data_IF_495152675345
#
_entry.id   IF_495152675345
#
_cell.length_a   1.000
_cell.length_b   1.000
_cell.length_c   1.000
_cell.angle_alpha   90.00
_cell.angle_beta   90.00
_cell.angle_gamma   90.00
#
_symmetry.space_group_name_H-M   'P 1'
#
loop_
_entity.id
_entity.type
_entity.pdbx_description
1 polymer ?
#
# COMPACT_ATOMS: atom_id res chain seq x y z
N UNK A 1 36.63 45.22 -21.89
CA UNK A 1 37.49 44.35 -21.06
C UNK A 1 36.16 43.35 -20.87
N UNK A 2 36.90 41.87 -21.43
CA UNK A 2 35.95 40.71 -21.69
C UNK A 2 36.27 39.97 -19.83
N UNK A 3 35.03 39.99 -19.77
CA UNK A 3 34.82 39.11 -18.23
C UNK A 3 35.31 37.30 -18.95
N UNK A 4 36.59 36.88 -18.48
CA UNK A 4 36.40 35.33 -18.33
C UNK A 4 35.88 34.60 -17.25
N UNK A 5 35.00 33.69 -17.51
CA UNK A 5 34.44 32.96 -16.68
C UNK A 5 35.08 31.78 -16.68
N UNK A 6 35.95 31.47 -15.61
CA UNK A 6 37.23 30.76 -15.30
C UNK A 6 36.06 29.11 -14.82
N UNK A 7 35.58 28.50 -16.17
CA UNK A 7 34.93 27.20 -15.91
C UNK A 7 36.02 26.35 -14.79
N UNK A 8 35.41 25.81 -13.85
CA UNK A 8 36.02 25.23 -12.95
C UNK A 8 36.18 23.63 -13.25
N UNK A 9 37.51 23.97 -13.54
CA UNK A 9 38.18 22.21 -13.85
C UNK A 9 38.07 21.21 -12.77
N UNK A 10 37.27 20.24 -12.77
CA UNK A 10 36.88 19.55 -12.44
C UNK A 10 38.46 18.82 -12.22
N UNK A 11 38.85 18.66 -11.39
CA UNK A 11 40.69 18.15 -11.07
C UNK A 11 40.55 16.48 -11.37
N UNK A 12 39.72 15.85 -12.06
CA UNK A 12 39.74 14.89 -12.90
C UNK A 12 39.06 13.98 -13.91
N UNK A 13 38.83 14.84 -14.88
CA UNK A 13 37.97 14.68 -15.80
C UNK A 13 37.88 13.09 -16.15
N UNK A 14 39.13 12.84 -16.26
CA UNK A 14 39.43 11.45 -16.75
C UNK A 14 38.68 9.95 -16.16
N UNK A 15 38.94 10.47 -15.10
CA UNK A 15 38.83 9.38 -14.12
C UNK A 15 37.48 9.34 -13.74
N UNK A 16 36.76 10.36 -13.88
CA UNK A 16 35.27 10.71 -13.94
C UNK A 16 34.54 10.19 -14.98
N UNK A 17 34.84 10.38 -16.49
CA UNK A 17 34.67 9.78 -17.75
C UNK A 17 34.45 8.38 -17.64
N UNK A 18 35.72 7.48 -17.25
CA UNK A 18 35.59 6.14 -16.64
C UNK A 18 34.62 5.56 -15.89
N UNK A 19 34.52 6.49 -14.67
CA UNK A 19 33.09 5.85 -14.04
C UNK A 19 31.60 6.21 -14.27
N UNK A 20 32.05 6.85 -15.33
CA UNK A 20 30.70 7.81 -15.87
C UNK A 20 30.51 6.02 -17.03
N UNK A 21 31.03 6.09 -17.77
CA UNK A 21 31.33 4.57 -18.65
C UNK A 21 30.79 3.32 -17.85
N UNK A 22 31.74 3.19 -17.23
CA UNK A 22 31.01 2.03 -16.25
C UNK A 22 29.56 2.44 -15.96
N UNK A 23 28.56 3.23 -15.34
CA UNK A 23 27.79 3.21 -14.91
C UNK A 23 26.81 3.19 -16.21
N UNK A 24 27.08 3.56 -17.25
CA UNK A 24 26.41 3.14 -18.36
C UNK A 24 26.34 1.83 -18.79
N UNK A 25 27.66 1.35 -19.01
CA UNK A 25 27.59 -0.37 -19.36
C UNK A 25 26.61 -1.15 -18.79
N UNK A 26 26.38 -0.58 -16.78
CA UNK A 26 25.66 -1.32 -16.07
C UNK A 26 24.26 -1.23 -16.71
N UNK A 27 23.70 -0.19 -16.85
CA UNK A 27 22.30 -0.10 -17.48
C UNK A 27 22.24 -0.37 -19.12
N UNK A 28 23.09 -0.50 -19.58
CA UNK A 28 23.09 -1.78 -20.62
C UNK A 28 23.30 -3.62 -20.26
N UNK A 29 23.78 -3.72 -19.09
CA UNK A 29 23.42 -4.98 -18.70
C UNK A 29 25.44 -5.63 -19.47
N UNK A 30 25.89 -4.82 -19.53
CA UNK A 30 26.96 -5.20 -20.09
C UNK A 30 28.11 -5.65 -18.52
N UNK A 31 27.40 -6.57 -17.76
CA UNK A 31 27.98 -6.57 -16.24
C UNK A 31 29.51 -6.95 -16.34
N UNK A 32 30.18 -7.72 -17.51
CA UNK A 32 31.63 -7.89 -16.76
C UNK A 32 32.89 -6.82 -17.43
N UNK A 33 31.91 -5.71 -18.27
CA UNK A 33 32.76 -4.34 -18.74
C UNK A 33 32.50 -3.29 -17.62
N UNK A 34 31.45 -3.30 -17.05
CA UNK A 34 30.72 -2.44 -15.94
C UNK A 34 32.05 -2.63 -15.16
N UNK A 35 32.00 -4.02 -14.47
CA UNK A 35 33.30 -4.14 -13.09
C UNK A 35 34.43 -3.95 -13.16
N UNK A 36 34.65 -4.34 -14.64
CA UNK A 36 36.32 -3.91 -15.06
C UNK A 36 36.18 -2.27 -15.10
N UNK A 37 35.75 -1.46 -15.47
CA UNK A 37 35.61 0.19 -15.84
C UNK A 37 35.54 0.13 -14.35
N UNK A 38 34.72 -0.35 -13.16
CA UNK A 38 34.67 0.21 -12.08
C UNK A 38 35.94 0.04 -11.17
N UNK A 39 36.45 -1.10 -10.98
CA UNK A 39 37.57 -1.25 -10.98
C UNK A 39 38.63 -0.45 -11.28
N UNK A 40 39.01 -0.26 -12.65
CA UNK A 40 39.95 0.77 -13.30
C UNK A 40 39.98 2.28 -12.85
N UNK A 41 38.74 2.81 -12.84
CA UNK A 41 37.99 3.80 -11.65
C UNK A 41 38.87 3.89 -10.57
N UNK A 42 38.54 2.82 -9.84
CA UNK A 42 38.78 2.87 -8.52
C UNK A 42 40.40 3.20 -8.40
N UNK A 43 40.80 2.19 -8.73
CA UNK A 43 42.80 2.01 -9.16
C UNK A 43 43.42 3.56 -9.29
N UNK A 44 42.77 4.38 -10.23
CA UNK A 44 42.80 5.46 -10.56
C UNK A 44 42.39 6.69 -9.69
N UNK A 45 41.67 6.39 -9.31
CA UNK A 45 40.69 7.63 -8.50
C UNK A 45 41.71 7.50 -6.98
N UNK A 46 42.22 6.27 -6.69
CA UNK A 46 43.65 6.06 -5.23
C UNK A 46 44.70 6.52 -5.61
N UNK A 47 45.18 6.56 -6.96
CA UNK A 47 46.60 6.60 -7.36
C UNK A 47 46.67 8.58 -7.19
N UNK A 48 45.19 9.05 -7.47
CA UNK A 48 44.98 10.40 -7.67
C UNK A 48 44.75 11.20 -6.22
N UNK A 49 44.85 10.53 -5.26
CA UNK A 49 44.33 10.48 -4.16
C UNK A 49 42.44 11.25 -4.36
N UNK A 50 41.87 11.05 -5.08
CA UNK A 50 40.31 11.61 -5.58
C UNK A 50 39.34 10.85 -4.74
N UNK A 51 39.24 11.13 -3.58
CA UNK A 51 37.86 10.59 -2.73
C UNK A 51 37.03 10.90 -3.03
N UNK A 52 36.59 11.30 -3.61
CA UNK A 52 35.15 11.18 -4.59
C UNK A 52 35.00 10.60 -5.63
N UNK A 53 36.07 10.39 -6.63
CA UNK A 53 35.70 9.30 -7.18
C UNK A 53 36.22 7.90 -6.93
N UNK A 54 36.60 7.95 -6.04
CA UNK A 54 36.88 6.45 -5.19
C UNK A 54 35.47 6.17 -4.23
N UNK A 55 34.77 7.06 -3.97
CA UNK A 55 33.49 6.73 -3.18
C UNK A 55 32.33 6.42 -4.46
N UNK A 56 32.04 7.36 -5.57
CA UNK A 56 31.81 7.13 -7.04
C UNK A 56 31.56 5.42 -7.13
N UNK A 57 32.89 5.30 -7.01
CA UNK A 57 33.12 3.80 -7.52
C UNK A 57 32.61 2.88 -6.75
N UNK A 58 33.30 2.70 -5.72
CA UNK A 58 32.68 1.88 -4.73
C UNK A 58 31.31 2.08 -4.38
N UNK A 59 30.56 2.79 -4.83
CA UNK A 59 28.82 2.92 -5.06
C UNK A 59 28.25 2.07 -6.30
N UNK A 60 29.42 2.42 -7.40
CA UNK A 60 29.25 1.48 -8.73
C UNK A 60 29.20 0.06 -8.65
N UNK A 61 30.33 -0.75 -7.61
CA UNK A 61 30.55 -2.13 -7.79
C UNK A 61 29.41 -2.50 -6.90
N UNK A 62 29.42 -1.46 -5.59
CA UNK A 62 28.33 -2.29 -4.49
C UNK A 62 26.72 -2.14 -5.42
N UNK A 63 26.51 -1.47 -6.52
CA UNK A 63 25.47 -1.86 -7.62
C UNK A 63 25.43 -2.40 -8.00
N UNK A 64 26.40 -2.96 -8.86
CA UNK A 64 27.49 -3.98 -9.70
C UNK A 64 26.74 -5.53 -8.99
N UNK A 65 27.56 -5.67 -7.48
CA UNK A 65 27.71 -6.51 -6.89
C UNK A 65 26.13 -7.30 -6.74
N UNK A 66 25.54 -6.38 -6.44
CA UNK A 66 23.65 -6.26 -5.90
C UNK A 66 23.61 -6.98 -7.45
N UNK A 67 23.51 -6.78 -8.83
CA UNK A 67 22.76 -7.45 -9.55
C UNK A 67 23.57 -8.52 -10.22
N UNK A 68 24.43 -9.15 -9.84
CA UNK A 68 25.25 -10.10 -9.86
C UNK A 68 25.22 -11.17 -8.37
N UNK A 69 24.65 -10.88 -7.80
CA UNK A 69 24.10 -11.84 -6.68
C UNK A 69 24.96 -11.56 -5.72
N UNK A 70 26.09 -10.78 -5.08
CA UNK A 70 27.16 -11.01 -4.23
C UNK A 70 27.23 -10.10 -3.34
N UNK A 71 25.95 -10.25 -2.70
CA UNK A 71 25.96 -9.52 -1.29
C UNK A 71 27.02 -9.01 -0.59
N UNK A 72 27.75 -10.00 -0.28
CA UNK A 72 29.18 -9.54 1.04
C UNK A 72 30.03 -8.62 0.02
N UNK A 73 29.99 -8.65 -0.77
CA UNK A 73 31.22 -7.71 -1.74
C UNK A 73 30.06 -6.36 -2.14
N UNK A 74 28.67 -6.33 -2.17
CA UNK A 74 28.22 -5.08 -2.36
C UNK A 74 28.01 -4.42 -0.51
N UNK A 75 28.19 -4.85 0.41
CA UNK A 75 28.39 -4.83 1.65
C UNK A 75 29.54 -4.30 1.73
N UNK A 76 30.67 -4.75 1.62
CA UNK A 76 32.23 -3.85 1.75
C UNK A 76 32.19 -2.81 0.98
N UNK A 77 31.52 -2.69 -0.36
CA UNK A 77 31.97 -1.66 -1.41
C UNK A 77 30.91 -0.82 -0.67
N UNK A 78 29.59 -0.50 -0.73
CA UNK A 78 28.62 0.19 0.29
C UNK A 78 29.14 1.24 1.42
N UNK A 79 30.09 -0.04 1.88
CA UNK A 79 30.39 0.99 3.49
C UNK A 79 31.65 1.36 3.42
N UNK A 80 32.77 1.38 2.37
CA UNK A 80 33.72 2.17 1.62
C UNK A 80 33.10 3.56 1.27
N UNK A 81 32.20 3.66 0.65
CA UNK A 81 31.61 4.44 -0.25
C UNK A 81 31.08 6.14 0.82
N UNK A 82 30.23 5.14 1.69
CA UNK A 82 29.48 5.75 2.81
C UNK A 82 30.86 6.06 3.79
N UNK A 83 31.61 5.29 4.03
CA UNK A 83 32.49 6.51 4.86
C UNK A 83 33.33 7.06 3.51
N UNK A 84 33.94 7.62 2.38
CA UNK A 84 34.34 8.48 1.88
C UNK A 84 33.65 9.39 1.21
N UNK A 85 32.41 9.82 1.16
CA UNK A 85 31.45 10.46 1.19
C UNK A 85 31.24 11.19 2.64
N UNK A 86 30.87 10.59 3.55
CA UNK A 86 31.09 11.42 4.77
C UNK A 86 32.12 12.12 5.06
N UNK A 87 33.27 11.77 5.25
CA UNK A 87 34.62 12.21 5.11
C UNK A 87 34.70 13.49 4.41
N UNK A 88 33.82 13.51 3.26
CA UNK A 88 34.20 14.66 2.42
C UNK A 88 32.68 15.54 2.73
N UNK A 89 32.03 15.42 3.57
CA UNK A 89 30.61 16.13 4.04
C UNK A 89 29.74 16.14 3.15
N UNK A 90 29.54 14.60 2.38
CA UNK A 90 28.48 14.48 1.07
C UNK A 90 27.69 13.84 1.75
N UNK A 91 27.05 14.14 2.77
CA UNK A 91 26.14 13.74 4.06
C UNK A 91 24.44 13.07 3.32
N UNK A 92 24.18 13.60 2.30
CA UNK A 92 23.03 13.45 1.19
C UNK A 92 23.08 12.22 0.80
N UNK A 93 24.34 12.23 -0.47
CA UNK A 93 24.64 10.56 -1.29
C UNK A 93 24.95 9.71 0.30
N UNK A 94 25.42 9.77 1.30
CA UNK A 94 26.21 8.66 1.94
C UNK A 94 24.85 8.68 2.55
N UNK A 95 23.85 9.02 3.00
CA UNK A 95 22.33 8.48 3.63
C UNK A 95 21.33 8.00 2.44
N UNK A 96 21.94 8.32 0.99
CA UNK A 96 21.32 7.32 -0.16
C UNK A 96 21.86 6.18 -0.37
N UNK A 97 23.24 6.33 -0.23
CA UNK A 97 23.90 4.90 -0.09
C UNK A 97 24.12 4.05 0.96
N UNK A 98 23.52 4.54 2.49
CA UNK A 98 23.06 3.39 3.10
C UNK A 98 21.86 2.55 3.36
N UNK A 99 20.78 3.36 2.27
CA UNK A 99 19.93 2.70 2.26
C UNK A 99 19.87 1.42 1.13
N UNK A 100 20.67 1.72 0.48
CA UNK A 100 21.06 0.56 -0.44
C UNK A 100 21.87 -0.51 0.04
N UNK A 101 22.91 -0.14 1.39
CA UNK A 101 24.00 -0.94 2.07
C UNK A 101 22.65 -1.67 2.85
N UNK A 102 21.90 -1.22 3.48
CA UNK A 102 20.65 -1.24 4.17
C UNK A 102 19.81 -2.54 3.28
N UNK A 103 19.18 -2.58 2.62
CA UNK A 103 18.61 -3.23 1.14
C UNK A 103 19.74 -4.42 0.77
N UNK A 104 20.53 -4.71 0.90
CA UNK A 104 21.80 -5.57 0.77
C UNK A 104 21.73 -6.57 1.91
N UNK A 105 21.34 -6.00 2.90
CA UNK A 105 21.47 -6.87 4.20
C UNK A 105 20.35 -7.16 4.82
N UNK A 106 19.10 -7.22 4.39
CA UNK A 106 17.40 -7.11 4.51
C UNK A 106 17.09 -6.27 4.99
N UNK A 107 18.02 -5.48 5.74
CA UNK A 107 17.44 -4.28 7.15
C UNK A 107 16.38 -3.25 6.45
N UNK A 108 15.34 -3.58 6.69
CA UNK A 108 14.04 -2.35 6.59
C UNK A 108 14.08 -0.91 7.63
N UNK A 109 13.44 -0.05 7.51
CA UNK A 109 12.82 0.62 8.72
C UNK A 109 11.67 0.92 9.15
N UNK A 110 11.08 0.88 10.89
CA UNK A 110 9.89 0.95 10.97
C UNK A 110 9.32 2.13 10.73
N UNK A 111 8.44 2.24 10.46
CA UNK A 111 7.45 3.11 10.15
C UNK A 111 6.28 2.89 11.21
N UNK A 112 4.82 3.91 11.78
CA UNK A 112 3.98 3.55 12.34
C UNK A 112 3.02 4.75 11.33
N UNK A 113 1.82 4.14 11.01
CA UNK A 113 0.72 4.99 10.98
C UNK A 113 -0.18 4.53 11.59
N UNK A 114 -0.74 5.80 12.32
CA UNK A 114 -2.21 6.28 13.23
C UNK A 114 -3.68 6.60 12.45
N UNK A 115 -4.49 5.76 12.05
CA UNK A 115 -5.29 5.88 11.36
C UNK A 115 -6.79 6.21 12.47
N UNK A 116 -7.07 7.69 11.89
CA UNK A 116 -8.38 8.32 12.73
C UNK A 116 -9.51 8.10 12.22
N UNK A 117 -10.59 6.93 11.95
CA UNK A 117 -11.55 6.38 11.29
C UNK A 117 -13.03 7.25 12.35
N UNK A 118 -14.13 7.33 11.97
CA UNK A 118 -15.20 7.46 12.20
C UNK A 118 -15.91 6.80 13.46
N UNK A 119 -15.44 5.24 13.80
CA UNK A 119 -15.76 4.72 14.54
C UNK A 119 -14.61 4.00 15.36
N UNK A 120 -13.32 4.38 15.33
CA UNK A 120 -11.95 3.65 16.27
C UNK A 120 -10.85 4.21 15.14
N UNK A 121 -9.82 4.32 16.32
CA UNK A 121 -8.47 5.05 16.00
C UNK A 121 -7.57 3.57 15.68
N UNK A 122 -6.66 3.56 14.57
CA UNK A 122 -6.07 1.98 14.09
C UNK A 122 -4.88 2.51 14.31
N UNK A 123 -3.76 1.58 14.56
CA UNK A 123 -2.31 1.80 14.46
C UNK A 123 -2.14 0.35 13.43
N UNK A 124 -0.98 1.11 12.52
CA UNK A 124 -0.19 -0.14 11.96
C UNK A 124 1.55 0.09 11.96
N UNK A 125 1.97 -0.31 12.43
CA UNK A 125 3.27 -0.54 12.00
C UNK A 125 3.78 -1.44 11.17
N UNK A 126 4.66 -0.70 10.42
CA UNK A 126 5.10 -1.39 8.68
C UNK A 126 6.68 -1.17 8.59
N UNK A 127 7.41 -2.43 8.27
CA UNK A 127 9.09 -2.48 7.98
C UNK A 127 8.78 -2.34 6.56
N UNK A 128 9.60 -0.84 6.15
CA UNK A 128 9.88 -0.67 4.83
C UNK A 128 11.24 -1.09 4.24
N UNK A 129 11.22 -1.65 3.21
CA UNK A 129 12.53 -2.27 2.79
C UNK A 129 12.60 -1.84 1.61
N UNK A 130 13.63 -1.40 0.52
CA UNK A 130 14.02 -1.13 -0.95
C UNK A 130 14.15 -3.04 -1.34
N UNK A 131 13.31 -2.99 -2.12
CA UNK A 131 13.89 -4.77 -3.03
C UNK A 131 15.19 -4.27 -3.86
N UNK A 132 15.53 -5.47 -4.77
CA UNK A 132 16.26 -6.03 -5.42
C UNK A 132 16.35 -4.63 -7.07
N UNK A 133 14.93 -4.17 -7.20
CA UNK A 133 14.35 -3.77 -7.97
C UNK A 133 14.48 -2.08 -7.92
N UNK A 134 14.85 -2.08 -6.62
CA UNK A 134 15.12 -0.60 -5.88
C UNK A 134 13.62 0.07 -5.94
N UNK A 135 12.63 -0.52 -5.75
CA UNK A 135 11.24 -0.47 -5.29
C UNK A 135 11.22 -0.42 -3.42
N UNK A 136 10.35 0.64 -2.80
CA UNK A 136 9.91 0.23 -1.61
C UNK A 136 8.93 -1.12 -1.45
N UNK A 137 9.05 -1.79 -0.87
CA UNK A 137 8.08 -2.90 -0.31
C UNK A 137 7.89 -2.19 1.24
N UNK A 138 7.10 -3.39 2.03
CA UNK A 138 6.36 -3.44 3.29
C UNK A 138 6.23 -4.64 3.51
N UNK A 139 6.26 -4.91 4.86
CA UNK A 139 5.99 -6.03 5.74
C UNK A 139 4.86 -5.65 6.60
N UNK A 140 4.06 -5.95 7.33
CA UNK A 140 3.12 -5.71 7.98
C UNK A 140 3.55 -6.19 9.77
N UNK A 141 4.07 -5.52 10.47
CA UNK A 141 4.89 -5.92 11.99
C UNK A 141 3.57 -6.21 13.34
N UNK A 142 2.39 -5.09 12.90
CA UNK A 142 1.51 -4.96 14.12
C UNK A 142 0.24 -4.24 13.19
N UNK A 143 -0.95 -5.09 13.59
CA UNK A 143 -2.12 -3.86 13.30
C UNK A 143 -3.15 -3.66 14.84
N UNK A 144 -3.56 -2.98 15.26
CA UNK A 144 -4.26 -2.98 16.21
C UNK A 144 -5.37 -1.32 15.98
N UNK A 145 -6.33 -1.50 16.96
CA UNK A 145 -7.82 -0.86 16.88
C UNK A 145 -8.15 -0.42 18.45
N UNK A 146 -8.60 0.76 18.50
CA UNK A 146 -8.87 1.22 19.31
C UNK A 146 -10.27 1.69 19.16
N UNK A 147 -11.57 1.17 19.27
CA UNK A 147 -12.95 1.63 18.95
C UNK A 147 -13.19 3.55 19.97
N UNK A 148 -13.71 4.10 19.06
CA UNK A 148 -13.99 5.41 19.53
C UNK A 148 -15.42 6.01 18.93
N UNK A 149 -15.85 6.96 19.32
CA UNK A 149 -17.17 7.41 18.31
C UNK A 149 -16.71 8.63 18.02
N UNK A 150 -15.37 8.85 17.35
CA UNK A 150 -14.69 10.22 16.58
C UNK A 150 -16.18 11.31 16.20
N UNK A 151 -16.96 10.73 14.96
CA UNK A 151 -17.89 11.02 14.05
C UNK A 151 -19.07 12.12 14.83
N UNK A 152 -19.38 11.64 16.40
CA UNK A 152 -19.94 12.01 17.34
C UNK A 152 -19.67 13.49 17.64
N UNK A 153 -18.77 14.17 17.68
CA UNK A 153 -17.77 15.42 17.90
C UNK A 153 -18.68 16.11 19.38
N UNK A 154 -18.77 15.27 20.42
CA UNK A 154 -19.09 15.30 21.53
C UNK A 154 -17.51 15.61 22.63
N UNK A 155 -17.72 16.32 23.70
CA UNK A 155 -16.60 16.51 24.46
C UNK A 155 -15.81 15.05 24.74
N UNK A 156 -16.63 14.07 25.12
CA UNK A 156 -16.58 12.67 25.21
C UNK A 156 -15.80 11.95 24.38
N UNK A 157 -16.33 11.90 23.07
CA UNK A 157 -15.32 11.29 21.86
C UNK A 157 -13.73 11.97 21.00
N UNK A 158 -14.36 13.33 21.79
CA UNK A 158 -12.77 14.07 21.44
C UNK A 158 -12.14 13.47 22.33
N UNK A 159 -12.28 13.27 23.68
CA UNK A 159 -11.19 12.77 25.22
C UNK A 159 -10.96 11.39 24.35
N UNK A 160 -11.88 10.51 23.86
CA UNK A 160 -11.62 8.88 23.62
C UNK A 160 -10.90 9.36 22.96
N UNK A 161 -10.82 10.14 21.55
CA UNK A 161 -10.18 9.86 20.13
C UNK A 161 -8.71 10.31 20.68
N UNK A 162 -8.26 11.01 21.40
CA UNK A 162 -7.01 11.40 21.88
C UNK A 162 -6.91 10.41 23.04
N UNK A 163 -7.04 9.93 24.19
CA UNK A 163 -6.50 9.02 25.01
C UNK A 163 -6.23 7.37 24.26
N UNK A 164 -7.14 7.26 23.15
CA UNK A 164 -6.95 5.97 22.16
C UNK A 164 -4.93 6.20 21.44
N UNK A 165 -5.17 8.04 20.68
CA UNK A 165 -3.71 8.59 20.41
C UNK A 165 -2.91 8.21 20.81
N UNK A 166 -2.78 8.43 22.54
CA UNK A 166 -1.82 8.56 23.51
C UNK A 166 -1.23 7.18 23.47
N UNK A 167 -2.31 5.96 24.01
CA UNK A 167 -2.09 4.53 24.15
C UNK A 167 -1.31 4.17 22.87
N UNK A 168 -1.82 4.34 21.80
CA UNK A 168 -0.79 3.55 20.39
C UNK A 168 0.06 4.47 20.47
N UNK A 169 0.44 5.34 20.79
CA UNK A 169 2.02 6.14 20.49
C UNK A 169 2.71 6.15 21.51
N UNK A 170 2.32 5.06 22.78
CA UNK A 170 3.02 4.51 23.81
C UNK A 170 3.29 2.87 23.12
N UNK A 171 2.69 2.47 22.97
CA UNK A 171 2.67 1.17 21.71
C UNK A 171 4.61 1.50 20.77
N UNK A 172 4.12 2.15 19.46
CA UNK A 172 5.18 3.16 18.61
C UNK A 172 6.34 3.85 19.90
N UNK A 173 6.55 4.28 20.58
CA UNK A 173 7.61 4.74 21.60
C UNK A 173 8.34 3.64 22.25
N UNK A 174 7.53 3.16 23.14
CA UNK A 174 8.02 2.12 24.06
C UNK A 174 8.26 0.39 23.45
N UNK A 175 7.52 -0.07 22.54
CA UNK A 175 7.37 -1.23 21.89
C UNK A 175 8.45 -1.04 20.50
N UNK A 176 8.27 -0.10 19.81
CA UNK A 176 8.83 -0.09 18.81
C UNK A 176 9.97 0.61 18.61
N UNK A 177 10.12 1.62 19.59
CA UNK A 177 10.84 2.44 19.49
C UNK A 177 11.07 3.19 18.08
N UNK A 178 10.20 3.79 17.21
CA UNK A 178 10.14 4.04 16.39
C UNK A 178 9.96 6.36 16.17
N UNK A 179 11.02 6.54 15.85
CA UNK A 179 11.31 7.74 16.06
C UNK A 179 10.30 9.12 15.69
N UNK A 180 10.16 9.93 15.97
CA UNK A 180 8.84 11.07 15.24
C UNK A 180 8.46 11.18 14.25
N UNK A 181 9.80 11.29 13.28
CA UNK A 181 9.84 11.95 11.99
C UNK A 181 9.33 10.71 11.20
N UNK A 182 9.05 9.29 11.39
CA UNK A 182 8.88 8.15 10.79
C UNK A 182 7.18 7.59 11.75
N UNK A 183 6.78 8.52 12.23
CA UNK A 183 5.41 8.10 12.51
C UNK A 183 4.40 9.32 12.23
N UNK A 184 3.25 8.89 11.60
CA UNK A 184 2.01 9.19 10.77
C UNK A 184 0.79 9.42 11.54
N UNK A 185 0.35 10.77 11.72
CA UNK A 185 -1.07 10.49 12.35
C UNK A 185 -2.26 10.87 11.28
N UNK A 186 -3.52 10.16 10.60
CA UNK A 186 -3.91 11.32 9.64
C UNK A 186 -5.46 10.56 9.73
N UNK A 187 -6.21 11.58 9.64
CA UNK A 187 -7.87 11.44 9.50
C UNK A 187 -8.49 10.64 8.55
N UNK A 188 -9.35 10.01 8.55
CA UNK A 188 -9.89 9.52 7.33
C UNK A 188 -10.54 10.26 6.58
N UNK A 189 -10.85 10.42 5.41
CA UNK A 189 -11.71 10.65 4.14
C UNK A 189 -13.29 10.92 5.21
N UNK A 190 -13.77 9.59 5.02
CA UNK A 190 -14.86 8.98 5.98
C UNK A 190 -15.07 10.46 6.93
N UNK A 191 -14.42 9.98 8.10
CA UNK A 191 -14.35 10.90 8.91
C UNK A 191 -14.41 12.13 8.90
N UNK A 192 -13.25 12.99 7.53
CA UNK A 192 -12.94 14.30 7.36
C UNK A 192 -14.36 14.80 6.72
N UNK A 193 -15.23 13.81 6.26
CA UNK A 193 -16.52 14.61 5.25
C UNK A 193 -17.60 14.66 6.29
N UNK A 194 -17.70 14.09 7.43
CA UNK A 194 -18.41 14.08 8.82
C UNK A 194 -18.04 15.36 9.41
N UNK A 195 -16.97 15.68 9.58
CA UNK A 195 -15.97 16.92 10.34
C UNK A 195 -16.10 18.15 9.50
N UNK A 196 -15.78 17.84 7.96
CA UNK A 196 -16.75 19.18 7.65
C UNK A 196 -18.42 19.54 7.30
N UNK A 197 -18.81 18.55 7.32
CA UNK A 197 -20.28 19.23 7.64
C UNK A 197 -20.67 20.38 8.72
N UNK A 198 -19.89 20.50 9.31
CA UNK A 198 -19.95 21.45 10.69
C UNK A 198 -18.50 22.27 10.78
N UNK A 199 -17.17 22.51 9.69
CA UNK A 199 -15.92 23.34 9.36
C UNK A 199 -15.71 22.74 10.36
N UNK A 200 -15.43 21.45 11.27
CA UNK A 200 -14.24 21.39 12.14
C UNK A 200 -13.09 20.44 12.21
N UNK A 201 -12.67 20.23 11.12
CA UNK A 201 -11.54 19.21 11.01
C UNK A 201 -10.42 19.46 10.94
N UNK A 202 -10.12 21.13 11.26
CA UNK A 202 -8.71 21.12 12.00
C UNK A 202 -8.99 21.70 13.57
N UNK A 203 -10.30 22.01 13.56
CA UNK A 203 -10.43 22.01 15.22
C UNK A 203 -10.52 21.04 15.87
N UNK A 204 -10.92 19.86 15.30
CA UNK A 204 -10.58 18.60 15.66
C UNK A 204 -9.53 17.75 15.92
N UNK A 205 -8.71 18.00 14.78
CA UNK A 205 -7.10 17.80 14.85
C UNK A 205 -6.45 18.22 15.89
N UNK A 206 -6.77 18.91 16.20
CA UNK A 206 -6.01 20.33 17.30
C UNK A 206 -6.30 19.56 18.48
N UNK A 207 -7.69 19.43 18.73
CA UNK A 207 -8.30 18.62 20.36
C UNK A 207 -7.83 16.94 20.39
N UNK A 208 -7.75 15.97 19.23
CA UNK A 208 -7.50 14.99 19.85
C UNK A 208 -5.57 14.82 19.89
N UNK A 209 -5.28 16.05 19.46
CA UNK A 209 -3.67 15.63 19.59
C UNK A 209 -3.17 16.05 20.79
N UNK A 210 -2.68 14.76 21.45
CA UNK A 210 -2.03 14.75 22.97
C UNK A 210 -1.19 15.72 23.15
N UNK A 211 -0.76 16.39 24.76
CA UNK A 211 -0.09 17.36 24.54
C UNK A 211 1.85 16.90 24.72
N UNK A 212 2.37 15.39 24.73
CA UNK A 212 3.09 14.89 25.28
C UNK A 212 3.79 13.96 24.02
N UNK A 213 2.89 14.41 22.43
CA UNK A 213 3.38 13.78 21.46
C UNK A 213 4.17 14.88 20.92
N UNK A 214 6.00 14.31 20.25
CA UNK A 214 6.41 15.43 19.70
C UNK A 214 5.54 16.37 18.62
N UNK A 215 6.26 17.73 18.69
CA UNK A 215 5.99 18.92 18.01
C UNK A 215 5.96 18.75 16.34
N UNK A 216 6.81 17.74 16.05
CA UNK A 216 6.97 17.43 14.41
C UNK A 216 5.56 16.50 13.75
N UNK A 217 5.15 15.99 15.22
CA UNK A 217 3.81 14.84 14.72
C UNK A 217 2.96 15.58 14.36
N UNK A 218 2.52 15.88 13.50
CA UNK A 218 1.10 16.52 12.89
C UNK A 218 -0.04 15.82 12.68
N UNK A 219 -1.56 16.34 13.15
CA UNK A 219 -2.53 15.11 12.61
C UNK A 219 -2.83 15.50 10.86
N UNK A 220 -2.42 15.14 10.16
CA UNK A 220 -2.94 15.18 8.97
C UNK A 220 -4.66 14.54 8.87
N UNK A 221 -5.47 15.08 7.43
CA UNK A 221 -6.10 14.57 6.79
C UNK A 221 -6.31 14.35 5.11
N UNK A 222 -6.91 13.48 4.89
CA UNK A 222 -7.03 13.35 3.26
C UNK A 222 -8.43 13.17 2.81
N UNK A 223 -8.23 13.81 1.09
CA UNK A 223 -9.86 13.57 0.74
C UNK A 223 -10.36 12.14 0.26
N UNK A 224 -11.33 11.85 0.06
CA UNK A 224 -11.81 10.54 -1.28
C UNK A 224 -10.25 9.75 -1.99
N UNK A 225 -10.65 11.03 -2.99
CA UNK A 225 -9.78 10.70 -3.93
C UNK A 225 -8.15 10.49 -3.00
N UNK A 226 -7.62 11.27 -2.55
CA UNK A 226 -6.26 11.34 -1.70
C UNK A 226 -6.06 9.69 -1.17
N UNK A 227 -7.25 9.74 -0.41
CA UNK A 227 -7.21 8.01 -0.05
C UNK A 227 -7.57 6.90 -0.85
N UNK A 228 -8.28 7.23 -1.63
CA UNK A 228 -8.16 6.37 -2.77
C UNK A 228 -6.92 5.99 -3.17
N UNK A 229 -5.67 7.28 -3.87
CA UNK A 229 -4.84 6.75 -4.29
C UNK A 229 -3.94 6.42 -3.50
N UNK A 230 -4.02 6.69 -1.81
CA UNK A 230 -3.37 6.22 -1.15
C UNK A 230 -3.39 4.68 -1.11
N UNK A 231 -4.07 4.22 -1.30
CA UNK A 231 -5.08 2.83 -0.99
C UNK A 231 -4.01 1.78 -2.18
N UNK A 232 -4.44 2.64 -3.59
CA UNK A 232 -3.79 2.26 -4.52
C UNK A 232 -2.17 1.77 -4.35
N UNK A 233 -1.98 3.06 -4.07
CA UNK A 233 0.27 3.42 -3.57
C UNK A 233 0.32 2.14 -2.76
N UNK A 234 -0.28 1.83 -1.21
CA UNK A 234 -0.31 0.93 -0.26
C UNK A 234 -0.57 -0.71 -0.89
N UNK A 235 -1.15 -0.28 -1.68
CA UNK A 235 -1.76 -2.12 -2.36
C UNK A 235 -1.38 -2.59 -3.71
N UNK A 236 -1.30 -1.64 -4.55
CA UNK A 236 -0.78 -2.61 -6.28
C UNK A 236 0.48 -2.19 -5.93
N UNK A 237 1.96 -3.26 -6.02
CA UNK A 237 3.19 -3.18 -6.32
C UNK A 237 3.61 -2.07 -7.21
N UNK A 238 4.54 -1.24 -6.93
CA UNK A 238 5.40 -0.12 -7.68
C UNK A 238 5.33 -0.44 -9.32
N UNK A 239 6.31 -1.57 -9.06
CA UNK A 239 6.34 -2.36 -10.63
C UNK A 239 4.90 -2.19 -12.17
N UNK A 240 3.40 -2.65 -11.30
CA UNK A 240 2.35 -2.66 -11.83
C UNK A 240 1.42 -0.99 -11.61
N UNK A 241 2.15 -0.05 -10.85
CA UNK A 241 1.65 1.10 -11.12
C UNK A 241 0.59 1.58 -12.15
N UNK A 242 1.53 1.83 -13.22
CA UNK A 242 0.38 2.31 -14.33
C UNK A 242 0.03 1.39 -15.15
N UNK A 243 -0.45 0.14 -15.26
CA UNK A 243 -0.78 -1.25 -15.72
C UNK A 243 -1.87 -1.55 -15.17
N UNK A 244 -1.99 -1.20 -13.73
CA UNK A 244 -3.26 -2.53 -13.13
C UNK A 244 -3.99 -1.29 -12.23
N UNK A 245 -5.27 -1.60 -12.23
CA UNK A 245 -6.47 -1.03 -11.10
C UNK A 245 -6.19 -1.65 -9.70
N UNK A 246 -6.78 -0.98 -8.92
CA UNK A 246 -7.59 -0.84 -7.31
C UNK A 246 -8.80 -0.46 -7.31
N UNK A 247 -9.60 -1.62 -6.50
CA UNK A 247 -10.98 -1.02 -6.02
C UNK A 247 -11.07 -2.18 -4.38
N UNK A 248 -11.58 -0.87 -3.64
CA UNK A 248 -12.02 -1.78 -2.18
C UNK A 248 -13.87 -1.44 -2.35
N UNK A 249 -14.40 -2.82 -1.89
CA UNK A 249 -15.54 -3.22 -1.95
C UNK A 249 -15.61 -2.87 -0.60
N UNK A 250 -15.95 -1.86 -0.19
CA UNK A 250 -16.40 -0.84 1.60
C UNK A 250 -17.82 -1.64 1.58
N UNK A 251 -17.92 -0.96 3.02
CA UNK A 251 -19.42 -1.11 2.91
C UNK A 251 -20.26 -0.22 2.92
N UNK A 252 -20.07 0.88 3.08
CA UNK A 252 -20.70 2.22 2.72
C UNK A 252 -20.43 2.25 1.24
N UNK A 253 -19.60 2.16 0.12
CA UNK A 253 -19.05 2.66 -0.64
C UNK A 253 -18.36 1.76 -1.59
N UNK A 254 -18.21 2.16 -2.53
CA UNK A 254 -17.26 0.79 -3.76
C UNK A 254 -16.38 2.02 -4.15
N UNK A 255 -15.02 1.99 -3.74
CA UNK A 255 -13.84 3.05 -4.10
C UNK A 255 -12.47 2.91 -4.54
N UNK A 256 -11.52 3.40 -5.31
CA UNK A 256 -9.96 3.36 -5.80
C UNK A 256 -10.35 4.02 -7.27
N UNK A 257 -9.16 3.36 -8.01
CA UNK A 257 -9.04 3.82 -9.28
C UNK A 257 -7.91 3.31 -9.75
N UNK A 258 -6.80 4.30 -10.60
CA UNK A 258 -5.93 3.44 -11.47
C UNK A 258 -4.49 5.12 -11.84
N UNK A 259 -3.71 4.36 -12.29
CA UNK A 259 -3.32 6.39 -12.90
C UNK A 259 -3.04 5.70 -14.59
N UNK A 260 -3.58 6.65 -14.83
CA UNK A 260 -3.47 7.19 -16.26
C UNK A 260 -2.37 7.30 -16.87
N UNK A 261 -1.83 7.40 -18.20
CA UNK A 261 -1.14 7.09 -19.28
C UNK A 261 -0.32 8.71 -19.02
N UNK A 262 -1.21 9.58 -18.55
CA UNK A 262 -0.43 10.94 -18.01
C UNK A 262 -0.15 11.07 -16.71
N UNK A 263 -0.07 9.57 -16.37
CA UNK A 263 0.51 9.02 -14.89
C UNK A 263 -0.43 10.39 -13.55
N UNK A 264 -2.00 10.32 -13.73
CA UNK A 264 -2.24 11.03 -13.18
C UNK A 264 -3.24 10.25 -12.66
N UNK A 265 -3.67 10.12 -11.16
CA UNK A 265 -4.80 8.85 -10.69
C UNK A 265 -6.04 9.49 -10.78
N UNK A 266 -6.87 8.52 -11.56
CA UNK A 266 -8.39 8.36 -12.23
C UNK A 266 -9.02 7.57 -11.00
N UNK A 267 -9.71 8.78 -10.14
CA UNK A 267 -10.48 7.77 -9.06
C UNK A 267 -11.37 6.95 -9.78
N UNK A 268 -12.09 5.71 -9.47
CA UNK A 268 -13.32 5.29 -9.41
C UNK A 268 -14.36 5.28 -8.09
N UNK A 269 -15.51 5.57 -8.24
CA UNK A 269 -16.14 5.85 -6.94
C UNK A 269 -17.33 5.81 -6.95
N UNK A 270 -18.20 4.61 -6.20
CA UNK A 270 -19.40 4.11 -6.38
C UNK A 270 -20.13 4.35 -5.11
N UNK A 271 -21.24 5.04 -4.79
CA UNK A 271 -21.77 5.63 -3.46
C UNK A 271 -22.61 4.21 -2.67
N UNK A 272 -22.08 3.06 -3.20
CA UNK A 272 -22.80 2.15 -2.65
C UNK A 272 -21.71 0.64 -2.33
N UNK A 273 -21.46 0.34 -1.14
CA UNK A 273 -20.84 -1.09 -1.17
C UNK A 273 -22.07 -2.12 -0.25
N UNK A 274 -21.17 -3.40 0.94
CA UNK A 274 -22.06 -4.10 0.95
C UNK A 274 -22.72 -3.91 1.90
N UNK A 275 -23.03 -3.13 2.93
CA UNK A 275 -24.08 -3.07 3.80
C UNK A 275 -24.88 -2.31 3.77
N UNK A 276 -24.52 -1.05 2.85
CA UNK A 276 -25.50 -0.35 1.99
C UNK A 276 -26.23 -0.57 0.97
N UNK A 277 -25.95 -1.64 0.28
CA UNK A 277 -26.65 -2.70 -0.74
C UNK A 277 -27.52 -3.12 -0.05
N UNK A 278 -27.38 -3.79 1.07
CA UNK A 278 -28.12 -5.22 1.95
C UNK A 278 -29.44 -4.22 2.60
N UNK A 279 -28.82 -3.41 3.21
CA UNK A 279 -30.18 -2.32 3.88
C UNK A 279 -30.90 -1.50 2.52
N UNK A 280 -30.22 -1.47 1.52
CA UNK A 280 -31.55 -1.12 0.38
C UNK A 280 -32.63 -2.26 0.00
N UNK A 281 -31.73 -3.39 0.01
CA UNK A 281 -32.61 -4.68 -0.42
C UNK A 281 -33.62 -4.85 0.67
N UNK A 282 -33.27 -5.13 1.96
CA UNK A 282 -34.16 -5.14 3.35
C UNK A 282 -35.46 -3.91 3.61
N UNK A 283 -34.91 -2.44 2.91
CA UNK A 283 -35.85 -1.94 3.10
C UNK A 283 -37.06 -2.11 2.08
N UNK A 284 -36.69 -3.09 0.98
CA UNK A 284 -37.63 -3.31 -0.07
C UNK A 284 -38.43 -4.50 0.63
N UNK A 285 -38.07 -5.20 0.99
CA UNK A 285 -38.29 -6.50 1.36
C UNK A 285 -37.99 -7.35 2.53
N UNK A 286 -39.37 -7.61 3.46
CA UNK A 286 -39.14 -8.75 4.66
C UNK A 286 -39.49 -10.18 4.42
N UNK A 287 -38.51 -10.68 4.32
CA UNK A 287 -38.72 -12.06 4.18
C UNK A 287 -37.97 -12.73 4.43
N UNK A 288 -37.63 -14.37 4.10
CA UNK A 288 -36.51 -15.60 3.60
C UNK A 288 -35.41 -15.21 2.64
N UNK A 289 -34.74 -15.93 2.82
CA UNK A 289 -33.56 -15.50 2.13
C UNK A 289 -33.96 -15.42 0.49
N UNK A 290 -34.61 -16.66 0.01
CA UNK A 290 -35.19 -16.22 -1.31
C UNK A 290 -35.96 -14.84 -2.37
N UNK A 291 -37.14 -14.09 -0.76
CA UNK A 291 -37.44 -13.53 -1.63
C UNK A 291 -36.59 -12.33 -1.12
N UNK A 292 -35.17 -12.21 -0.40
CA UNK A 292 -34.09 -11.22 -0.54
C UNK A 292 -33.22 -11.64 -1.72
N UNK A 293 -32.93 -12.53 -2.37
CA UNK A 293 -32.14 -12.87 -3.54
C UNK A 293 -33.30 -12.00 -4.86
N UNK A 294 -34.31 -12.65 -5.30
CA UNK A 294 -34.86 -11.72 -6.38
C UNK A 294 -35.32 -10.75 -5.97
N UNK A 295 -35.03 -9.96 -4.76
CA UNK A 295 -35.54 -8.48 -4.92
C UNK A 295 -33.93 -7.66 -5.12
N UNK A 296 -32.94 -8.28 -4.60
CA UNK A 296 -31.68 -7.58 -4.71
C UNK A 296 -31.47 -7.79 -6.53
N UNK A 297 -31.81 -8.97 -6.92
CA UNK A 297 -31.00 -9.30 -8.62
C UNK A 297 -32.29 -7.99 -9.31
N UNK A 298 -33.50 -7.98 -9.20
CA UNK A 298 -34.18 -6.99 -9.35
C UNK A 298 -33.97 -5.53 -9.46
N UNK A 299 -33.14 -5.20 -8.33
CA UNK A 299 -32.46 -3.78 -8.15
C UNK A 299 -31.20 -3.82 -8.80
N UNK A 300 -30.39 -4.39 -8.77
CA UNK A 300 -29.61 -4.45 -9.51
C UNK A 300 -29.53 -4.06 -11.22
N UNK A 301 -30.40 -4.75 -11.51
CA UNK A 301 -31.25 -5.17 -13.06
C UNK A 301 -31.66 -3.24 -13.36
N UNK A 302 -32.86 -3.12 -12.62
CA UNK A 302 -33.25 -2.03 -12.71
C UNK A 302 -32.91 -0.60 -12.53
N UNK A 303 -31.82 -0.72 -11.55
CA UNK A 303 -31.36 0.96 -11.28
C UNK A 303 -29.98 0.92 -10.96
N UNK A 304 -28.74 -0.14 -10.23
CA UNK A 304 -27.64 -0.12 -9.91
C UNK A 304 -27.18 -0.52 -10.93
N UNK A 305 -27.25 -1.65 -12.22
CA UNK A 305 -26.20 -1.74 -12.81
C UNK A 305 -25.95 -0.50 -14.01
N UNK A 306 -26.98 0.17 -14.25
CA UNK A 306 -26.49 1.64 -14.92
C UNK A 306 -25.93 2.72 -14.42
N UNK A 307 -26.10 2.37 -12.68
CA UNK A 307 -25.03 3.68 -11.64
C UNK A 307 -23.62 2.91 -11.98
N UNK A 308 -23.19 1.40 -12.59
CA UNK A 308 -21.89 1.36 -12.45
C UNK A 308 -21.56 1.66 -13.57
N UNK A 309 -22.55 1.29 -14.45
CA UNK A 309 -22.17 2.15 -16.43
C UNK A 309 -21.50 3.02 -16.13
N UNK A 310 -22.53 4.34 -15.81
CA UNK A 310 -22.54 5.68 -15.86
C UNK A 310 -21.14 6.15 -15.00
N UNK A 311 -20.37 5.78 -14.20
CA UNK A 311 -19.36 5.73 -13.86
C UNK A 311 -18.42 5.30 -14.42
N UNK A 312 -18.23 4.11 -15.22
CA UNK A 312 -17.16 3.53 -15.73
C UNK A 312 -17.27 3.78 -17.02
N UNK A 313 -17.74 4.08 -17.77
CA UNK A 313 -17.77 4.84 -19.33
C UNK A 313 -17.03 5.58 -19.60
N UNK A 314 -16.58 6.57 -18.64
CA UNK A 314 -15.55 7.51 -19.24
C UNK A 314 -14.25 6.91 -18.65
N UNK A 315 -14.06 5.41 -18.69
CA UNK A 315 -12.98 5.01 -17.85
C UNK A 315 -12.13 3.67 -18.31
N UNK A 316 -12.11 3.79 -19.65
CA UNK A 316 -12.15 2.49 -20.74
C UNK A 316 -10.78 1.86 -20.33
N UNK A 317 -10.10 2.73 -19.89
CA UNK A 317 -8.36 2.04 -19.45
C UNK A 317 -8.80 1.27 -18.39
N UNK A 318 -9.45 1.53 -16.93
CA UNK A 318 -9.98 0.52 -15.96
C UNK A 318 -10.75 -1.04 -16.32
N UNK A 319 -11.15 -0.93 -17.56
CA UNK A 319 -11.86 -1.57 -18.40
C UNK A 319 -10.96 -2.36 -19.21
N UNK A 320 -9.83 -2.20 -20.13
CA UNK A 320 -9.03 -2.57 -20.86
C UNK A 320 -7.61 -3.61 -20.01
N UNK A 321 -7.26 -3.19 -19.06
CA UNK A 321 -6.13 -3.57 -17.99
C UNK A 321 -6.13 -4.88 -17.59
N UNK A 322 -5.25 -5.61 -17.42
CA UNK A 322 -4.89 -6.82 -17.05
C UNK A 322 -5.52 -7.04 -15.84
N UNK A 323 -5.36 -6.65 -15.09
CA UNK A 323 -5.40 -6.85 -13.58
C UNK A 323 -6.08 -5.59 -12.58
N UNK A 324 -6.99 -5.81 -11.49
CA UNK A 324 -7.43 -5.27 -10.52
C UNK A 324 -7.22 -6.08 -9.27
N UNK A 325 -6.48 -5.01 -8.43
CA UNK A 325 -6.64 -4.96 -7.18
C UNK A 325 -8.10 -5.51 -6.16
N UNK A 326 -8.13 -6.50 -5.95
CA UNK A 326 -9.77 -5.98 -5.63
C UNK A 326 -9.35 -6.59 -3.86
N UNK A 327 -10.35 -5.41 -2.57
CA UNK A 327 -10.17 -5.42 -1.32
C UNK A 327 -11.81 -5.70 -1.15
N UNK A 328 -12.01 -5.32 0.77
CA UNK A 328 -12.75 -4.94 1.22
C UNK A 328 -13.55 -6.42 1.56
N UNK A 329 -14.41 -6.31 2.66
CA UNK A 329 -15.02 -7.36 3.28
C UNK A 329 -15.66 -8.51 2.50
N UNK A 330 -16.33 -8.39 1.58
CA UNK A 330 -16.64 -9.53 0.36
C UNK A 330 -15.56 -10.40 -0.30
N UNK A 331 -14.59 -9.64 -0.59
CA UNK A 331 -13.01 -9.95 -1.36
C UNK A 331 -12.72 -11.37 -0.15
N UNK A 332 -12.06 -10.73 0.94
CA UNK A 332 -11.91 -11.59 1.97
C UNK A 332 -12.75 -12.61 2.41
N UNK A 333 -14.11 -12.17 2.74
CA UNK A 333 -14.72 -13.48 2.69
C UNK A 333 -15.05 -14.83 1.74
N UNK A 334 -14.55 -14.00 0.35
CA UNK A 334 -14.67 -15.49 -0.87
C UNK A 334 -13.11 -15.70 -0.91
N UNK A 335 -12.23 -15.23 -0.34
CA UNK A 335 -10.62 -15.57 -0.44
C UNK A 335 -10.25 -16.70 0.93
N UNK A 336 -11.16 -16.14 1.88
CA UNK A 336 -10.69 -17.30 2.99
C UNK A 336 -12.11 -18.29 2.80
N UNK A 337 -12.79 -18.15 2.53
CA UNK A 337 -14.22 -19.29 2.61
C UNK A 337 -13.73 -20.58 1.19
N UNK A 338 -13.86 -19.88 0.05
CA UNK A 338 -13.62 -21.13 -0.86
C UNK A 338 -11.92 -20.94 -1.41
N UNK A 339 -11.19 -20.03 -0.83
CA UNK A 339 -9.46 -20.01 -1.33
C UNK A 339 -8.76 -20.28 0.15
N UNK A 340 -8.88 -21.04 1.10
CA UNK A 340 -8.32 -21.04 2.51
C UNK A 340 -6.86 -21.18 2.16
N UNK A 341 -6.28 -22.00 1.65
CA UNK A 341 -5.21 -22.35 1.43
C UNK A 341 -4.45 -21.39 1.10
N UNK A 342 -4.74 -20.62 -0.70
CA UNK A 342 -4.48 -19.40 -0.73
C UNK A 342 -4.02 -18.15 -0.06
N UNK A 343 -5.30 -18.05 1.15
CA UNK A 343 -4.98 -17.15 1.79
C UNK A 343 -4.11 -17.08 3.25
N UNK A 344 -4.28 -18.31 3.44
CA UNK A 344 -3.22 -18.53 4.54
C UNK A 344 -1.68 -18.19 4.14
N UNK A 345 -1.06 -18.84 3.19
CA UNK A 345 -0.26 -19.28 2.65
C UNK A 345 0.49 -17.27 1.48
N UNK A 346 -0.37 -17.38 1.00
CA UNK A 346 -0.05 -15.64 0.34
C UNK A 346 -0.09 -14.56 0.73
N UNK A 347 0.21 -13.90 0.04
CA UNK A 347 -0.07 -12.46 0.60
C UNK A 347 -0.96 -11.99 -0.68
N UNK A 348 -0.73 -12.15 -2.09
CA UNK A 348 -1.46 -12.11 -2.85
C UNK A 348 -2.50 -13.72 -3.40
N UNK A 349 -4.18 -13.41 -3.54
CA UNK A 349 -4.78 -14.60 -3.54
C UNK A 349 -5.30 -14.34 -5.44
N UNK A 350 -4.82 -14.85 -6.09
CA UNK A 350 -5.70 -14.59 -7.57
C UNK A 350 -7.20 -15.36 -7.64
N UNK A 351 -8.33 -14.25 -7.76
CA UNK A 351 -9.49 -14.62 -8.10
C UNK A 351 -9.80 -14.60 -9.75
N UNK A 352 -11.07 -15.35 -9.86
CA UNK A 352 -11.38 -14.93 -10.88
C UNK A 352 -13.25 -14.63 -11.46
N UNK A 353 -13.59 -14.49 -11.87
CA UNK A 353 -15.28 -13.78 -12.11
C UNK A 353 -15.97 -15.51 -11.76
N UNK A 354 -15.62 -16.57 -12.41
CA UNK A 354 -15.91 -17.73 -11.98
C UNK A 354 -16.07 -18.03 -10.21
N UNK A 355 -15.01 -17.76 -9.65
CA UNK A 355 -15.08 -17.68 -8.04
C UNK A 355 -16.41 -16.86 -7.26
N UNK A 356 -16.46 -15.67 -8.10
CA UNK A 356 -17.49 -14.77 -7.40
C UNK A 356 -18.71 -15.18 -7.45
N UNK A 357 -18.75 -16.03 -8.77
CA UNK A 357 -19.94 -16.42 -9.35
C UNK A 357 -20.75 -17.69 -8.45
N UNK A 358 -19.20 -18.53 -7.91
CA UNK A 358 -19.18 -19.87 -7.63
C UNK A 358 -19.94 -19.79 -6.12
N UNK A 359 -19.06 -18.84 -5.28
CA UNK A 359 -19.25 -17.96 -3.55
C UNK A 359 -20.96 -17.41 -3.73
N UNK A 360 -21.63 -16.71 -4.39
CA UNK A 360 -22.76 -16.39 -4.82
C UNK A 360 -23.61 -17.43 -4.59
N UNK A 361 -23.28 -18.33 -5.82
CA UNK A 361 -24.56 -19.70 -5.73
C UNK A 361 -24.31 -20.40 -4.49
N UNK A 362 -22.88 -20.85 -3.80
CA UNK A 362 -23.11 -21.72 -3.07
C UNK A 362 -23.55 -21.00 -1.58
N UNK A 363 -23.70 -19.51 -1.50
CA UNK A 363 -24.55 -18.85 -0.23
C UNK A 363 -25.79 -19.12 -0.47
N UNK A 364 -26.53 -19.27 -1.06
CA UNK A 364 -27.91 -20.17 -1.87
C UNK A 364 -28.29 -21.70 -1.26
N UNK A 365 -26.65 -22.21 -2.20
CA UNK A 365 -27.63 -24.19 -1.86
C UNK A 365 -26.63 -24.57 -1.17
N UNK A 366 -25.68 -24.30 -0.92
CA UNK A 366 -24.50 -25.28 0.38
C UNK A 366 -23.73 -23.66 1.33
N UNK A 367 -24.55 -23.23 2.52
CA UNK A 367 -23.97 -21.96 2.99
C UNK A 367 -23.11 -23.06 4.19
N UNK A 368 -23.87 -24.17 4.63
CA UNK A 368 -23.15 -24.88 5.58
C UNK A 368 -21.97 -25.34 4.87
N UNK A 369 -21.39 -26.16 3.47
CA UNK A 369 -20.26 -26.17 3.47
C UNK A 369 -19.48 -25.24 3.28
N UNK A 370 -19.63 -23.96 2.61
CA UNK A 370 -19.00 -22.86 2.13
C UNK A 370 -18.67 -22.09 3.50
N UNK A 371 -19.09 -22.09 4.77
CA UNK A 371 -18.96 -21.79 5.55
C UNK A 371 -18.15 -22.18 7.19
N UNK A 372 -17.75 -24.29 6.35
CA UNK A 372 -16.96 -25.12 7.06
C UNK A 372 -16.30 -25.30 5.81
N UNK A 373 -15.11 -24.69 5.24
CA UNK A 373 -13.90 -25.17 4.45
C UNK A 373 -13.40 -26.44 4.83
N UNK A 374 -13.00 -27.48 4.13
CA UNK A 374 -12.02 -28.61 5.00
C UNK A 374 -10.87 -27.94 4.94
N UNK A 375 -9.99 -28.23 6.12
CA UNK A 375 -9.12 -27.38 6.43
C UNK A 375 -7.51 -28.95 6.31
N UNK A 376 -7.81 -29.94 5.97
CA UNK A 376 -6.70 -31.33 6.35
C UNK A 376 -5.60 -31.19 4.96
N UNK A 377 -5.87 -30.17 4.13
CA UNK A 377 -4.52 -29.75 3.30
C UNK A 377 -3.66 -29.15 4.24
N UNK A 378 -4.01 -28.26 5.24
CA UNK A 378 -3.00 -27.60 6.22
C UNK A 378 -2.14 -28.60 6.94
N UNK A 379 -0.74 -28.77 6.17
CA UNK A 379 -0.52 -29.70 7.64
C UNK A 379 0.54 -29.03 8.76
N UNK A 380 1.00 -27.58 8.62
CA UNK A 380 1.37 -26.97 9.29
C UNK A 380 0.30 -26.38 11.10
N UNK A 381 -0.08 -27.08 12.07
CA UNK A 381 -0.53 -26.92 12.76
C UNK A 381 -0.98 -25.55 13.17
N UNK A 382 0.07 -24.65 13.63
CA UNK A 382 -0.21 -22.80 13.39
C UNK A 382 -0.73 -22.07 12.31
N UNK A 383 -0.44 -22.84 10.77
CA UNK A 383 -1.38 -21.98 10.05
C UNK A 383 -2.63 -22.60 9.67
N UNK A 384 -3.06 -24.12 10.32
CA UNK A 384 -4.44 -24.46 10.11
C UNK A 384 -5.42 -23.69 11.62
N UNK A 385 -4.48 -22.96 12.81
CA UNK A 385 -5.23 -22.77 13.93
C UNK A 385 -5.52 -21.08 13.37
N UNK A 386 -4.58 -20.61 12.64
CA UNK A 386 -4.74 -19.00 12.08
C UNK A 386 -5.94 -18.81 10.60
N UNK A 387 -5.36 -20.09 10.07
CA UNK A 387 -6.56 -20.25 8.81
C UNK A 387 -7.86 -20.16 9.36
N UNK A 388 -8.24 -21.27 10.42
CA UNK A 388 -9.46 -21.88 11.16
C UNK A 388 -10.04 -20.54 12.05
N UNK A 389 -9.38 -19.59 12.74
CA UNK A 389 -9.32 -18.24 13.29
C UNK A 389 -9.94 -17.40 12.40
N UNK A 390 -9.18 -16.87 11.32
CA UNK A 390 -9.65 -16.59 10.16
C UNK A 390 -11.36 -16.17 9.88
N UNK A 391 -11.43 -17.77 9.52
CA UNK A 391 -12.43 -18.15 8.97
C UNK A 391 -13.55 -17.86 9.65
N UNK A 392 -13.45 -18.67 11.14
CA UNK A 392 -14.57 -17.94 12.21
C UNK A 392 -14.97 -16.62 12.41
N UNK A 393 -13.51 -15.52 12.17
CA UNK A 393 -14.11 -14.25 11.68
C UNK A 393 -14.83 -13.85 10.60
N UNK A 394 -14.89 -14.22 9.97
CA UNK A 394 -15.68 -14.15 8.69
C UNK A 394 -16.96 -14.12 8.85
N UNK A 395 -17.61 -15.45 9.21
CA UNK A 395 -18.56 -16.08 10.17
C UNK A 395 -19.35 -15.27 11.17
N UNK A 396 -18.08 -14.79 12.02
CA UNK A 396 -19.08 -14.17 12.98
C UNK A 396 -19.13 -12.50 12.26
N UNK A 397 -18.93 -12.23 11.60
CA UNK A 397 -19.34 -10.68 10.69
C UNK A 397 -19.96 -10.74 9.94
N UNK A 398 -20.03 -11.55 9.32
CA UNK A 398 -21.33 -11.24 7.86
C UNK A 398 -22.22 -12.68 8.10
N UNK A 399 -23.26 -12.58 8.29
CA UNK A 399 -24.79 -13.21 8.26
C UNK A 399 -25.24 -13.76 6.42
N UNK A 400 -25.26 -14.76 6.82
CA UNK A 400 -25.57 -15.17 5.02
C UNK A 400 -26.62 -14.29 4.51
N UNK A 401 -27.16 -13.08 4.59
CA UNK A 401 -27.52 -11.88 3.44
C UNK A 401 -26.87 -10.72 3.59
N UNK A 402 -25.65 -11.05 4.29
CA UNK A 402 -24.13 -9.57 4.40
C UNK A 402 -23.46 -10.17 3.06
N UNK A 403 -23.36 -11.32 3.08
CA UNK A 403 -22.45 -12.24 2.21
C UNK A 403 -23.21 -12.17 1.19
N UNK A 404 -24.52 -12.32 0.68
CA UNK A 404 -25.28 -13.09 -0.59
C UNK A 404 -25.36 -11.51 -1.05
N UNK A 405 -26.05 -10.10 -0.80
CA UNK A 405 -25.46 -9.04 -1.21
C UNK A 405 -24.09 -8.45 -1.24
N UNK A 406 -23.27 -8.59 -0.55
CA UNK A 406 -22.12 -8.44 -1.08
C UNK A 406 -21.52 -9.04 -2.24
N UNK A 407 -22.16 -10.42 -2.16
CA UNK A 407 -21.47 -10.95 -3.52
C UNK A 407 -22.29 -10.86 -4.54
N UNK A 408 -23.70 -10.47 -4.80
CA UNK A 408 -24.43 -9.99 -6.06
C UNK A 408 -23.78 -9.11 -6.39
N UNK A 409 -23.23 -8.01 -5.36
CA UNK A 409 -22.90 -6.31 -5.64
C UNK A 409 -21.76 -6.74 -6.74
N UNK A 410 -20.56 -7.39 -5.87
CA UNK A 410 -19.73 -7.71 -6.39
C UNK A 410 -19.34 -8.32 -8.49
N UNK A 411 -20.37 -9.18 -7.99
CA UNK A 411 -20.47 -9.98 -9.32
C UNK A 411 -21.33 -8.86 -10.36
N UNK A 412 -22.16 -8.33 -10.47
CA UNK A 412 -22.29 -7.31 -11.24
C UNK A 412 -21.27 -6.10 -11.28
N UNK A 413 -20.76 -6.14 -10.67
CA UNK A 413 -19.68 -5.22 -10.91
C UNK A 413 -18.46 -5.52 -11.34
N UNK A 414 -18.03 -7.01 -11.54
CA UNK A 414 -16.89 -7.33 -12.21
C UNK A 414 -17.65 -7.75 -13.37
N UNK A 415 -18.65 -7.79 -13.43
CA UNK A 415 -18.98 -8.24 -15.26
C UNK A 415 -18.98 -6.77 -15.88
N UNK A 416 -18.94 -5.77 -15.72
CA UNK A 416 -19.38 -4.49 -16.10
C UNK A 416 -17.96 -3.97 -16.23
N UNK A 417 -16.98 -4.52 -15.23
CA UNK A 417 -15.31 -4.01 -15.63
C UNK A 417 -14.84 -4.82 -16.95
N UNK A 418 -15.25 -6.31 -16.60
CA UNK A 418 -15.11 -7.46 -17.63
C UNK A 418 -15.29 -7.01 -19.26
N UNK A 419 -16.26 -6.25 -19.47
CA UNK A 419 -17.05 -5.69 -20.49
C UNK A 419 -15.94 -5.43 -22.00
N UNK A 420 -14.65 -4.77 -21.44
CA UNK A 420 -13.18 -4.91 -22.24
C UNK A 420 -12.31 -5.78 -22.89
N UNK A 421 -11.79 -6.30 -21.29
CA UNK A 421 -11.06 -7.44 -21.31
C UNK A 421 -11.70 -9.09 -20.18
N UNK A 422 -12.20 -9.92 -20.53
CA UNK A 422 -12.77 -10.79 -20.43
C UNK A 422 -11.77 -11.66 -19.68
N UNK A 423 -10.78 -11.71 -19.99
CA UNK A 423 -9.37 -12.27 -19.17
C UNK A 423 -8.64 -11.32 -18.14
N UNK A 424 -9.24 -10.66 -17.57
CA UNK A 424 -8.88 -9.71 -16.42
C UNK A 424 -8.85 -10.51 -15.28
N UNK A 425 -7.43 -10.25 -14.64
CA UNK A 425 -7.59 -11.12 -13.48
C UNK A 425 -7.86 -10.09 -11.85
N UNK A 426 -8.54 -10.86 -11.07
CA UNK A 426 -8.55 -9.99 -9.94
C UNK A 426 -7.92 -10.89 -8.47
N UNK A 427 -7.02 -9.64 -8.04
CA UNK A 427 -5.95 -10.23 -7.36
C UNK A 427 -6.77 -9.60 -6.01
N UNK A 428 -6.43 -10.49 -4.60
CA UNK A 428 -7.04 -9.90 -3.18
C UNK A 428 -5.43 -9.97 -2.70
N UNK A 429 -5.31 -8.71 -2.11
CA UNK A 429 -3.92 -8.32 -1.00
C UNK A 429 -4.86 -8.64 0.35
N UNK A 430 -3.86 -9.69 0.87
CA UNK A 430 -3.54 -9.98 2.63
C UNK A 430 -4.27 -9.13 3.23
N UNK A 431 -3.69 -7.86 3.37
CA UNK A 431 -3.22 -6.72 4.05
C UNK A 431 -3.84 -5.17 3.20
N UNK A 432 -4.79 -5.84 2.26
CA UNK A 432 -5.26 -4.57 1.66
C UNK A 432 -5.79 -3.71 2.94
N UNK A 433 -6.61 -3.99 3.82
CA UNK A 433 -7.29 -3.28 5.05
C UNK A 433 -6.49 -1.77 5.73
N UNK A 434 -5.13 -2.18 5.70
CA UNK A 434 -3.98 -1.42 5.85
C UNK A 434 -3.46 -0.77 4.86
N UNK A 435 -4.17 -0.74 3.41
CA UNK A 435 -3.33 -0.39 2.55
C UNK A 435 -3.45 1.05 2.20
N UNK A 436 -3.91 2.03 2.81
CA UNK A 436 -4.22 3.31 2.58
C UNK A 436 -3.14 4.42 3.62
N UNK A 437 -3.12 3.49 4.70
CA UNK A 437 -2.24 3.75 5.93
C UNK A 437 -0.87 4.16 5.57
N UNK A 438 -0.69 2.78 4.73
CA UNK A 438 0.47 2.08 4.45
C UNK A 438 1.34 2.90 3.31
N UNK A 439 -0.10 3.06 2.02
CA UNK A 439 0.63 3.90 1.26
C UNK A 439 0.88 5.09 1.30
N UNK A 440 0.31 6.12 2.44
CA UNK A 440 0.73 7.36 3.11
C UNK A 440 2.06 7.27 3.73
N UNK A 441 2.84 5.87 4.06
CA UNK A 441 4.28 5.59 4.79
C UNK A 441 4.83 5.91 3.26
N UNK A 442 4.52 5.12 2.59
CA UNK A 442 5.13 5.01 1.23
C UNK A 442 5.16 5.81 0.86
N UNK A 443 4.08 6.87 0.30
CA UNK A 443 4.66 7.88 -0.58
C UNK A 443 5.23 9.02 0.64
N UNK A 444 5.54 9.26 1.73
CA UNK A 444 6.13 10.21 2.88
C UNK A 444 7.90 9.51 2.27
N UNK A 445 8.15 8.25 2.81
CA UNK A 445 9.26 7.68 2.00
C UNK A 445 9.60 8.00 0.55
N UNK A 446 8.96 7.94 -0.10
CA UNK A 446 9.30 8.34 -1.56
C UNK A 446 9.84 10.19 -1.85
N UNK A 447 9.22 10.68 -1.18
CA UNK A 447 9.52 12.22 -0.86
C UNK A 447 10.29 12.78 0.04
N UNK A 448 10.90 11.91 0.72
CA UNK A 448 11.70 12.42 1.67
C UNK A 448 13.70 12.87 1.06
N UNK A 449 13.50 12.30 -0.12
CA UNK A 449 15.35 13.09 -0.68
C UNK A 449 14.34 14.53 -2.13
N UNK A 450 13.37 14.83 -2.03
CA UNK A 450 12.74 15.57 -3.05
C UNK A 450 12.77 16.86 -2.24
N UNK A 451 12.44 16.57 -0.77
CA UNK A 451 12.38 18.45 -0.02
C UNK A 451 14.15 18.73 0.18
N UNK A 452 14.77 17.86 -0.24
CA UNK A 452 16.67 18.48 0.01
C UNK A 452 17.27 18.78 -0.90
N UNK A 453 16.39 19.15 -2.23
CA UNK A 453 16.85 20.06 -3.60
C UNK A 453 16.36 20.92 -3.47
N UNK A 454 15.54 21.81 -2.77
CA UNK A 454 15.04 23.32 -2.71
C UNK A 454 15.44 23.65 -1.81
#
# INVERSE_FOLDING_TARGET
>A
MSTVVYAQNIKNQATFRILKTATSLMEAQQFEAAEEFFKNGLNKAIADKDFYCQAFANEGLGNFYVKTDQPELAIKAYKKAITLYRGQGFKLIANVVENLLKSVQGIGDLYAGIEVGAKGIKLSVIDVTLNKERQYDYALKLDTAINTDAASLSYQSEKESRDAIAKLMDIVANRFKIAAKRTYIVISSGLKQELDKYEKVDYFAKVIRPKEIDTAIHIMYVTPEQESELSFTGIVPQKNKYINNQLDIGSGNTKGGYFSTSKKFVPVNLSLGTKSFQRLVEAKVQGNLDAFTKTAEQLIKDSLTKVIIDELVTKPDFKSRDAVYLSGGIVWSITSLLHPKSSAINNYTELSSGDIEEFRQRIVTDYNGLTHPDLAFIQNPEEAIATQKNITRVVNTYDQKALLAGAIWLDELVKQINTLNPGKKFIFPKYAYVGWISGYIIKKVNQQFLGLVR
#
